data_IF_108575107085
#
_entry.id   IF_108575107085
#
_cell.length_a   1.000
_cell.length_b   1.000
_cell.length_c   1.000
_cell.angle_alpha   90.00
_cell.angle_beta   90.00
_cell.angle_gamma   90.00
#
_symmetry.space_group_name_H-M   'P 1'
#
loop_
_entity.id
_entity.type
_entity.pdbx_description
1 polymer ?
#
# COMPACT_ATOMS: atom_id res chain seq x y z
N UNK A 1 -17.19 35.44 12.58
CA UNK A 1 -16.31 34.05 11.80
C UNK A 1 -15.43 34.97 11.24
N UNK A 2 -14.60 33.65 11.67
CA UNK A 2 -13.38 33.75 10.92
C UNK A 2 -13.30 33.32 9.41
N UNK A 3 -12.61 33.92 8.21
CA UNK A 3 -13.10 33.78 6.73
C UNK A 3 -12.10 32.66 6.98
N UNK A 4 -12.15 31.47 6.57
CA UNK A 4 -11.50 30.47 6.08
C UNK A 4 -10.42 30.80 5.50
N UNK A 5 -9.46 30.22 5.35
CA UNK A 5 -7.63 30.85 4.61
C UNK A 5 -8.36 29.56 3.17
N UNK A 6 -7.81 30.15 1.85
CA UNK A 6 -7.32 29.57 1.08
C UNK A 6 -5.46 28.88 0.84
N UNK A 7 -5.66 27.44 0.75
CA UNK A 7 -4.79 26.49 0.99
C UNK A 7 -4.49 26.24 -0.16
N UNK A 8 -3.03 26.04 -0.84
CA UNK A 8 -2.78 25.52 -1.99
C UNK A 8 -1.92 24.04 -1.73
N UNK A 9 -2.40 23.20 -2.73
CA UNK A 9 -1.72 21.55 -2.74
C UNK A 9 -1.11 21.55 -4.11
N UNK A 10 0.40 21.56 -4.30
CA UNK A 10 1.26 21.71 -5.29
C UNK A 10 1.92 20.30 -5.36
N UNK A 11 1.53 19.27 -6.38
CA UNK A 11 2.84 18.53 -6.76
C UNK A 11 3.47 18.30 -8.07
N UNK A 12 4.63 18.30 -8.06
CA UNK A 12 5.58 18.63 -9.35
C UNK A 12 6.20 17.21 -9.22
N UNK A 13 6.33 16.75 -10.91
CA UNK A 13 7.18 15.72 -10.78
C UNK A 13 8.49 15.94 -11.57
N UNK A 14 9.83 15.63 -11.15
CA UNK A 14 11.25 16.05 -11.65
C UNK A 14 11.12 16.44 -13.45
N UNK A 15 10.26 16.03 -14.19
CA UNK A 15 10.04 16.19 -15.89
C UNK A 15 9.10 17.78 -15.26
N UNK A 16 8.00 17.95 -14.63
CA UNK A 16 7.27 18.92 -14.83
C UNK A 16 8.06 20.53 -14.32
N UNK A 17 8.72 21.41 -15.01
CA UNK A 17 9.83 22.32 -14.52
C UNK A 17 8.65 23.74 -14.01
N UNK A 18 7.26 23.41 -14.46
CA UNK A 18 6.47 24.42 -14.63
C UNK A 18 5.24 24.68 -13.57
N UNK A 19 5.81 24.88 -12.03
CA UNK A 19 5.11 24.54 -10.98
C UNK A 19 4.61 26.04 -10.48
N UNK A 20 5.26 27.23 -11.59
CA UNK A 20 4.38 28.57 -11.46
C UNK A 20 2.67 28.50 -11.94
N UNK A 21 3.09 27.16 -12.96
CA UNK A 21 1.66 27.62 -13.85
C UNK A 21 -0.04 27.17 -13.00
N UNK A 22 0.32 26.09 -12.22
CA UNK A 22 -0.66 25.07 -11.46
C UNK A 22 -1.96 26.02 -10.46
N UNK A 23 -1.50 27.02 -9.66
CA UNK A 23 -2.75 27.79 -9.46
C UNK A 23 -2.06 29.15 -9.23
N UNK A 24 -1.56 29.77 -10.33
CA UNK A 24 -0.74 31.10 -10.24
C UNK A 24 -2.33 32.30 -10.32
N UNK A 25 -3.42 31.74 -10.81
CA UNK A 25 -4.44 32.65 -10.99
C UNK A 25 -5.38 33.26 -9.73
N UNK A 26 -4.98 32.24 -8.37
CA UNK A 26 -5.56 32.43 -7.27
C UNK A 26 -4.55 32.83 -6.44
N UNK A 27 -5.53 33.57 -5.52
CA UNK A 27 -4.83 34.07 -4.26
C UNK A 27 -5.11 33.11 -2.52
N UNK A 28 -3.56 32.63 -3.08
CA UNK A 28 -4.10 31.81 -1.87
C UNK A 28 -2.86 32.65 -0.32
N UNK A 29 -3.43 31.91 0.98
CA UNK A 29 -2.57 32.25 1.40
C UNK A 29 -1.50 31.30 1.85
N UNK A 30 -1.96 30.29 1.61
CA UNK A 30 -0.32 29.39 2.23
C UNK A 30 -0.15 28.00 1.01
N UNK A 31 0.72 27.70 0.53
CA UNK A 31 1.15 26.92 -0.38
C UNK A 31 2.22 25.91 0.16
N UNK A 32 1.95 24.63 -0.19
CA UNK A 32 2.53 23.14 0.46
C UNK A 32 2.59 22.57 -0.90
N UNK A 33 3.60 22.09 -1.09
CA UNK A 33 4.45 21.23 -2.23
C UNK A 33 5.13 20.31 -2.25
N UNK A 34 5.12 18.89 -3.15
CA UNK A 34 5.89 17.90 -3.09
C UNK A 34 6.37 18.14 -4.62
N UNK A 35 8.09 17.61 -5.00
CA UNK A 35 8.27 17.42 -5.56
C UNK A 35 9.00 16.20 -5.29
N UNK A 36 8.10 15.15 -6.61
CA UNK A 36 8.66 13.61 -6.47
C UNK A 36 9.45 13.41 -7.62
N UNK A 37 10.48 12.64 -7.21
CA UNK A 37 11.30 12.11 -8.23
C UNK A 37 10.96 10.96 -8.49
N UNK A 38 11.44 10.09 -9.37
CA UNK A 38 10.92 8.68 -9.63
C UNK A 38 9.73 7.78 -8.73
N UNK A 39 10.41 6.88 -8.23
CA UNK A 39 9.33 6.29 -6.77
C UNK A 39 9.43 6.76 -6.11
N UNK A 40 9.04 8.00 -5.11
CA UNK A 40 8.77 8.01 -3.78
C UNK A 40 7.21 8.37 -3.31
N UNK A 41 7.35 7.24 -2.85
CA UNK A 41 5.73 7.41 -2.05
C UNK A 41 5.00 8.23 -0.97
N UNK A 42 6.35 8.86 -0.24
CA UNK A 42 6.04 9.98 0.65
C UNK A 42 6.11 11.35 0.27
N UNK A 43 4.86 12.17 0.92
CA UNK A 43 4.21 13.25 0.43
C UNK A 43 4.60 14.36 1.16
N UNK A 44 5.52 14.45 2.19
CA UNK A 44 5.21 15.30 3.37
C UNK A 44 4.75 16.75 3.32
N UNK A 45 4.90 17.31 2.18
CA UNK A 45 4.14 18.27 1.87
C UNK A 45 2.57 18.25 1.58
N UNK A 46 2.03 17.17 1.52
CA UNK A 46 0.67 16.66 1.67
C UNK A 46 0.13 16.40 3.23
N UNK A 47 1.31 15.73 3.66
CA UNK A 47 0.64 15.10 5.30
C UNK A 47 0.90 16.52 6.20
N UNK A 48 1.77 17.69 5.56
CA UNK A 48 2.01 19.19 6.04
C UNK A 48 0.47 19.69 6.21
N UNK A 49 0.31 19.79 4.82
CA UNK A 49 -0.77 20.31 4.12
C UNK A 49 -2.75 20.06 5.12
N UNK A 50 -2.32 18.62 4.94
CA UNK A 50 -3.47 18.41 5.46
C UNK A 50 -3.40 18.05 7.72
N UNK A 51 -2.58 18.52 8.07
CA UNK A 51 -2.21 19.02 9.06
C UNK A 51 -2.69 20.48 9.79
N UNK A 52 -2.21 21.35 8.43
CA UNK A 52 -2.52 22.75 8.58
C UNK A 52 -3.88 22.96 8.70
N UNK A 53 -4.73 22.21 8.04
CA UNK A 53 -5.70 22.82 7.19
C UNK A 53 -6.96 22.32 8.55
N UNK A 54 -7.72 24.02 8.45
CA UNK A 54 -8.50 23.61 9.84
C UNK A 54 -10.06 24.31 9.20
N UNK A 55 -11.13 23.73 10.23
CA UNK A 55 -12.57 23.86 9.86
C UNK A 55 -12.99 25.45 9.21
N UNK A 56 -13.34 25.15 7.79
CA UNK A 56 -13.99 26.83 7.28
C UNK A 56 -12.96 27.06 5.98
N UNK A 57 -11.39 26.49 6.36
CA UNK A 57 -10.67 26.26 4.84
C UNK A 57 -10.85 25.72 3.60
N UNK A 58 -10.27 25.74 2.55
CA UNK A 58 -10.75 25.86 1.65
C UNK A 58 -9.22 25.03 0.90
N UNK A 59 -8.92 24.05 0.56
CA UNK A 59 -7.94 23.30 -0.04
C UNK A 59 -8.25 23.18 -1.85
N UNK A 60 -7.18 24.00 -2.40
CA UNK A 60 -7.34 24.68 -3.89
C UNK A 60 -6.26 23.10 -4.27
N UNK A 61 -6.66 22.32 -5.40
CA UNK A 61 -5.47 21.43 -6.01
C UNK A 61 -5.50 21.84 -7.52
N UNK A 62 -4.91 21.72 -8.39
CA UNK A 62 -4.91 22.13 -9.84
C UNK A 62 -6.03 20.76 -10.44
N UNK A 63 -5.18 19.46 -9.99
CA UNK A 63 -6.05 18.35 -10.67
C UNK A 63 -6.44 17.10 -10.00
N UNK A 64 -7.14 16.57 -9.82
CA UNK A 64 -7.45 15.24 -8.85
C UNK A 64 -5.90 14.42 -9.21
N UNK A 65 -4.95 13.99 -10.78
CA UNK A 65 -4.24 13.07 -10.10
C UNK A 65 -3.08 13.84 -8.90
N UNK A 66 -2.95 14.77 -9.11
CA UNK A 66 -2.33 15.69 -7.82
C UNK A 66 -2.66 15.34 -6.77
N UNK A 67 -3.95 15.19 -6.31
CA UNK A 67 -3.95 15.25 -4.68
C UNK A 67 -3.91 13.19 -4.31
N UNK A 68 -4.45 12.42 -5.25
CA UNK A 68 -4.99 11.24 -5.39
C UNK A 68 -3.52 10.40 -6.24
N UNK A 69 -3.68 9.18 -5.74
CA UNK A 69 -2.83 8.19 -6.53
C UNK A 69 -3.91 7.05 -7.39
N UNK A 70 -5.41 6.75 -6.44
CA UNK A 70 -6.32 5.93 -7.01
C UNK A 70 -7.40 6.59 -6.43
N UNK A 71 -8.70 6.29 -7.12
CA UNK A 71 -10.31 6.92 -6.85
C UNK A 71 -10.14 6.42 -5.28
N UNK A 72 -10.05 5.36 -4.69
CA UNK A 72 -10.24 5.48 -3.17
C UNK A 72 -9.57 6.10 -2.16
N UNK A 73 -8.88 6.42 -2.54
CA UNK A 73 -7.84 7.55 -1.68
C UNK A 73 -8.18 8.58 -2.02
N UNK A 74 -8.54 8.94 -3.08
CA UNK A 74 -9.60 10.60 -3.34
C UNK A 74 -10.38 10.67 -2.06
N UNK A 75 -11.56 9.30 -2.86
CA UNK A 75 -12.50 9.55 -1.80
C UNK A 75 -12.80 9.49 -0.51
N UNK A 76 -11.87 8.91 0.38
CA UNK A 76 -11.01 8.92 1.30
C UNK A 76 -10.52 10.66 2.32
N UNK A 77 -9.33 10.70 1.08
CA UNK A 77 -9.01 12.30 1.43
C UNK A 77 -10.73 13.17 1.37
N UNK A 78 -11.41 13.02 0.14
CA UNK A 78 -12.69 14.14 0.03
C UNK A 78 -13.12 13.99 1.96
N UNK A 79 -13.69 12.47 2.09
CA UNK A 79 -14.54 12.33 2.67
C UNK A 79 -13.95 12.80 4.41
N UNK A 80 -12.81 12.71 4.18
CA UNK A 80 -12.38 13.37 5.12
C UNK A 80 -12.50 14.35 5.95
N UNK A 81 -11.63 15.66 5.16
CA UNK A 81 -11.53 16.68 4.55
C UNK A 81 -12.66 17.44 4.86
N UNK A 82 -14.40 16.85 4.32
CA UNK A 82 -15.44 17.44 4.22
C UNK A 82 -16.10 17.09 5.73
N UNK A 83 -15.75 16.15 6.27
CA UNK A 83 -16.33 15.97 7.29
C UNK A 83 -15.58 16.76 8.64
N UNK A 84 -14.45 17.37 7.90
CA UNK A 84 -13.63 18.08 9.05
C UNK A 84 -14.27 19.28 8.92
N UNK A 85 -14.95 19.98 8.16
CA UNK A 85 -15.68 21.35 7.83
C UNK A 85 -14.90 21.64 6.71
N UNK A 86 -13.48 21.39 5.82
CA UNK A 86 -12.93 21.93 4.84
C UNK A 86 -13.36 21.53 3.52
N UNK A 87 -13.35 22.67 2.58
CA UNK A 87 -13.47 22.39 1.39
C UNK A 87 -12.18 22.24 0.17
N UNK A 88 -13.01 21.55 -0.69
CA UNK A 88 -11.79 21.09 -2.19
C UNK A 88 -12.23 21.74 -3.09
N UNK A 89 -11.48 22.37 -3.62
CA UNK A 89 -11.69 22.47 -5.22
C UNK A 89 -10.33 22.19 -6.21
N UNK A 90 -10.71 21.61 -7.21
CA UNK A 90 -9.86 20.60 -8.18
C UNK A 90 -10.19 21.85 -9.34
N UNK A 91 -9.37 22.45 -9.71
CA UNK A 91 -9.89 23.66 -10.71
C UNK A 91 -9.52 23.01 -12.10
N UNK A 92 -8.57 21.98 -12.28
CA UNK A 92 -8.38 21.62 -14.10
C UNK A 92 -10.57 21.05 -14.22
N UNK A 93 -10.92 20.22 -12.95
CA UNK A 93 -12.06 19.27 -13.59
C UNK A 93 -13.29 20.30 -13.28
N UNK A 94 -13.05 21.71 -12.63
CA UNK A 94 -13.92 22.64 -12.41
C UNK A 94 -14.90 21.90 -11.30
N UNK A 95 -14.29 20.91 -10.27
CA UNK A 95 -15.38 20.30 -9.25
C UNK A 95 -15.04 20.78 -8.07
N UNK A 96 -15.84 21.09 -7.24
CA UNK A 96 -15.94 21.77 -5.73
C UNK A 96 -16.68 20.76 -4.60
N UNK A 97 -16.04 20.39 -3.97
CA UNK A 97 -16.88 19.44 -2.41
C UNK A 97 -16.36 20.25 -0.89
N UNK A 98 -17.89 20.79 -1.17
CA UNK A 98 -17.89 21.32 0.15
C UNK A 98 -18.48 20.65 2.06
N UNK A 99 -18.05 21.15 2.74
CA UNK A 99 -18.58 20.43 4.00
C UNK A 99 -20.26 20.21 3.68
N UNK A 100 -20.09 18.70 4.68
CA UNK A 100 -21.74 18.36 5.29
C UNK A 100 -22.69 19.34 5.69
N UNK A 101 -22.50 20.43 6.27
CA UNK A 101 -23.13 21.39 7.12
C UNK A 101 -23.25 22.50 6.22
N UNK A 102 -22.70 22.50 5.43
CA UNK A 102 -22.93 23.93 4.41
C UNK A 102 -23.89 24.00 3.34
N UNK A 103 -25.02 22.53 3.11
CA UNK A 103 -25.68 22.42 2.48
C UNK A 103 -25.56 22.37 0.96
N UNK A 104 -24.31 22.82 0.06
CA UNK A 104 -23.72 23.03 -0.64
C UNK A 104 -22.75 22.35 -1.08
N UNK A 105 -22.75 20.68 -0.91
CA UNK A 105 -22.28 20.09 -2.13
C UNK A 105 -22.77 20.10 -3.20
N UNK A 106 -22.29 20.54 -4.17
CA UNK A 106 -22.94 20.49 -6.15
C UNK A 106 -23.07 19.20 -5.91
N UNK A 107 -24.61 19.03 -6.12
CA UNK A 107 -25.25 17.75 -6.56
C UNK A 107 -24.83 16.97 -7.59
N UNK A 108 -23.73 17.42 -9.02
CA UNK A 108 -22.92 17.16 -9.83
C UNK A 108 -21.74 16.60 -9.05
N UNK A 109 -21.22 17.40 -8.52
CA UNK A 109 -20.01 16.52 -7.84
C UNK A 109 -19.76 15.96 -7.08
N UNK A 110 -20.95 15.29 -6.01
CA UNK A 110 -21.26 14.36 -5.55
C UNK A 110 -21.44 12.92 -6.30
N UNK A 111 -22.25 13.12 -7.87
CA UNK A 111 -22.63 11.95 -8.39
C UNK A 111 -21.52 11.50 -9.14
N UNK A 112 -20.75 13.09 -9.59
CA UNK A 112 -19.34 12.40 -10.08
C UNK A 112 -18.45 11.67 -9.51
N UNK A 113 -18.29 12.08 -7.98
CA UNK A 113 -17.73 11.35 -6.99
C UNK A 113 -18.09 9.67 -7.05
N UNK A 114 -19.22 9.72 -6.48
CA UNK A 114 -19.89 7.96 -6.87
C UNK A 114 -19.80 7.06 -7.89
N UNK A 115 -20.18 8.33 -8.86
CA UNK A 115 -19.24 7.01 -10.34
C UNK A 115 -18.27 6.75 -10.70
N UNK A 116 -17.39 7.49 -10.04
CA UNK A 116 -15.91 7.37 -10.03
C UNK A 116 -15.25 6.02 -9.00
N UNK A 117 -16.10 6.61 -8.06
CA UNK A 117 -16.26 5.44 -6.92
C UNK A 117 -16.39 4.07 -7.34
N UNK A 118 -17.32 3.78 -8.24
CA UNK A 118 -17.79 2.77 -8.35
C UNK A 118 -16.89 2.08 -9.77
N UNK A 119 -16.18 2.62 -10.63
CA UNK A 119 -15.55 2.51 -11.70
C UNK A 119 -14.41 1.78 -11.26
N UNK A 120 -13.97 2.76 -10.04
CA UNK A 120 -12.60 2.06 -8.93
C UNK A 120 -12.56 0.65 -8.22
N UNK A 121 -13.61 0.53 -7.92
CA UNK A 121 -14.39 -0.88 -7.28
C UNK A 121 -14.75 -1.69 -8.83
N UNK A 122 -15.03 -1.63 -9.32
CA UNK A 122 -15.12 -2.33 -10.80
C UNK A 122 -13.66 -2.83 -11.32
N UNK A 123 -12.92 -1.68 -11.61
CA UNK A 123 -11.49 -1.99 -11.98
C UNK A 123 -10.39 -3.00 -11.20
N UNK A 124 -10.78 -2.94 -9.11
CA UNK A 124 -10.13 -3.48 -8.72
C UNK A 124 -10.73 -5.09 -8.65
N UNK A 125 -12.45 -5.41 -9.20
CA UNK A 125 -12.51 -6.58 -9.28
C UNK A 125 -12.19 -7.10 -10.62
N UNK A 126 -12.03 -6.81 -11.48
CA UNK A 126 -11.27 -7.12 -12.44
C UNK A 126 -10.16 -7.28 -12.64
N UNK A 127 -9.33 -6.40 -11.80
CA UNK A 127 -7.72 -6.81 -11.48
C UNK A 127 -7.74 -7.99 -10.65
N UNK A 128 -8.61 -8.45 -9.85
CA UNK A 128 -8.30 -9.61 -8.59
C UNK A 128 -8.94 -10.82 -9.52
N UNK A 129 -9.66 -11.08 -10.70
CA UNK A 129 -10.44 -11.94 -11.33
C UNK A 129 -9.23 -12.29 -12.01
N UNK A 130 -8.89 -11.64 -12.74
CA UNK A 130 -7.54 -11.58 -13.67
C UNK A 130 -6.12 -11.95 -13.18
N UNK A 131 -6.07 -12.13 -12.02
CA UNK A 131 -4.98 -12.08 -11.05
C UNK A 131 -5.43 -13.62 -10.18
N UNK A 132 -6.86 -14.04 -10.32
CA UNK A 132 -7.14 -15.27 -10.05
C UNK A 132 -7.28 -16.49 -11.05
N UNK A 133 -7.25 -15.85 -12.50
CA UNK A 133 -7.04 -16.78 -13.57
C UNK A 133 -5.65 -17.06 -13.79
N UNK A 134 -4.86 -16.35 -13.59
CA UNK A 134 -3.74 -16.20 -13.57
C UNK A 134 -2.66 -17.27 -13.08
N UNK A 135 -2.94 -17.34 -11.49
CA UNK A 135 -2.68 -18.21 -10.55
C UNK A 135 -3.22 -19.75 -10.67
N UNK A 136 -4.37 -19.70 -11.24
CA UNK A 136 -4.63 -20.68 -11.49
C UNK A 136 -4.45 -21.53 -12.68
N UNK A 137 -3.84 -20.77 -13.74
CA UNK A 137 -3.37 -21.03 -14.61
C UNK A 137 -1.76 -21.29 -14.23
N UNK A 138 -1.16 -20.82 -13.62
CA UNK A 138 0.09 -21.14 -13.10
C UNK A 138 -0.06 -22.42 -12.33
N UNK A 139 -1.01 -22.86 -11.26
CA UNK A 139 -1.22 -24.16 -11.15
C UNK A 139 -1.19 -25.11 -11.97
N UNK A 140 -2.04 -25.26 -12.77
CA UNK A 140 -2.27 -26.03 -14.02
C UNK A 140 -1.16 -26.47 -14.41
N UNK A 141 -0.15 -25.52 -14.55
CA UNK A 141 0.76 -25.92 -15.74
C UNK A 141 1.99 -26.42 -14.41
N UNK A 142 1.93 -26.59 -13.35
CA UNK A 142 2.52 -27.19 -12.29
C UNK A 142 4.06 -25.45 -11.99
N UNK A 143 3.85 -24.25 -12.48
CA UNK A 143 4.09 -23.82 -11.57
C UNK A 143 4.42 -23.18 -10.13
N UNK A 144 5.32 -23.35 -9.63
CA UNK A 144 5.89 -22.76 -8.25
C UNK A 144 5.39 -21.63 -7.68
N UNK A 145 4.05 -21.42 -7.28
CA UNK A 145 3.70 -20.19 -6.74
C UNK A 145 4.31 -19.93 -5.37
N UNK A 146 4.75 -19.01 -4.82
CA UNK A 146 5.53 -18.57 -3.90
C UNK A 146 6.83 -18.22 -3.61
N UNK A 147 7.58 -18.08 -2.72
CA UNK A 147 8.74 -18.00 -2.35
C UNK A 147 9.71 -19.45 -2.37
N UNK A 148 10.46 -19.17 -3.52
CA UNK A 148 11.17 -20.67 -4.01
C UNK A 148 11.80 -21.53 -2.36
N UNK A 149 11.59 -22.71 -2.59
CA UNK A 149 12.27 -23.71 -1.58
C UNK A 149 13.42 -23.55 -1.04
N UNK A 150 14.00 -22.66 -0.13
CA UNK A 150 15.16 -22.47 -0.02
C UNK A 150 16.27 -23.25 0.20
N UNK A 151 15.73 -24.98 0.25
CA UNK A 151 16.76 -25.84 -0.09
C UNK A 151 15.98 -26.71 -0.98
N UNK A 152 16.81 -27.26 -1.52
CA UNK A 152 16.68 -28.46 -3.04
C UNK A 152 16.10 -29.49 -2.01
N UNK A 153 14.72 -30.55 -2.75
CA UNK A 153 14.84 -31.91 -2.40
C UNK A 153 15.47 -32.49 -2.08
N UNK A 154 16.82 -32.76 -2.85
CA UNK A 154 17.87 -33.31 -2.67
C UNK A 154 18.58 -33.14 -1.61
N UNK A 155 19.21 -32.08 -1.38
CA UNK A 155 19.82 -31.63 0.26
C UNK A 155 18.67 -32.39 1.48
N UNK A 156 17.66 -32.55 1.20
CA UNK A 156 16.87 -32.93 2.52
C UNK A 156 16.56 -34.33 2.10
N UNK A 157 16.92 -34.97 1.29
CA UNK A 157 16.74 -36.28 1.53
C UNK A 157 18.37 -37.06 1.85
N UNK A 158 18.83 -36.37 1.16
CA UNK A 158 20.19 -36.74 2.10
C UNK A 158 20.50 -36.43 3.46
N UNK A 159 19.70 -35.07 3.95
CA UNK A 159 19.72 -34.87 5.39
C UNK A 159 18.93 -36.04 6.03
N UNK A 160 17.59 -36.76 5.54
CA UNK A 160 16.95 -37.98 6.27
C UNK A 160 17.93 -38.93 6.49
N UNK A 161 18.86 -39.33 5.07
CA UNK A 161 19.61 -40.19 5.17
C UNK A 161 20.98 -40.27 6.16
N UNK A 162 21.60 -39.15 6.89
CA UNK A 162 22.56 -38.83 7.61
C UNK A 162 21.77 -38.52 8.50
N UNK A 163 20.74 -38.53 9.28
CA UNK A 163 19.85 -38.71 10.47
C UNK A 163 19.55 -40.24 11.00
N UNK A 164 19.03 -41.17 9.67
CA UNK A 164 19.11 -42.35 9.62
C UNK A 164 20.46 -43.57 9.99
N UNK A 165 21.16 -43.03 9.67
CA UNK A 165 22.60 -42.76 10.06
C UNK A 165 23.18 -42.32 11.92
N UNK A 166 22.06 -41.61 11.97
CA UNK A 166 22.21 -40.73 13.72
C UNK A 166 23.40 -40.32 13.92
N UNK A 167 23.53 -39.57 12.50
CA UNK A 167 23.91 -37.94 12.87
C UNK A 167 22.71 -37.02 13.50
N UNK A 168 23.47 -36.44 14.60
CA UNK A 168 22.32 -35.11 15.05
C UNK A 168 22.30 -34.25 14.18
N UNK A 169 20.60 -33.84 13.73
CA UNK A 169 20.39 -32.78 13.39
C UNK A 169 20.74 -31.53 13.35
N UNK A 170 21.59 -30.84 14.88
CA UNK A 170 22.63 -29.89 14.84
C UNK A 170 23.77 -30.15 14.23
N UNK A 171 23.76 -31.17 13.96
CA UNK A 171 24.90 -30.82 13.46
C UNK A 171 25.43 -30.50 11.71
N UNK A 172 24.24 -31.41 11.28
CA UNK A 172 23.88 -31.25 9.92
C UNK A 172 23.24 -30.07 9.51
N UNK A 173 22.14 -29.38 10.62
CA UNK A 173 21.85 -27.90 10.08
C UNK A 173 23.05 -26.81 10.16
N UNK A 174 24.20 -26.95 11.11
CA UNK A 174 25.58 -26.31 11.00
C UNK A 174 26.37 -26.40 9.58
N UNK A 175 26.37 -28.01 9.22
CA UNK A 175 27.36 -28.45 7.91
C UNK A 175 26.47 -27.46 7.07
N UNK A 176 25.25 -27.66 6.79
CA UNK A 176 24.78 -26.83 5.18
C UNK A 176 23.89 -25.54 5.34
N UNK A 177 24.85 -25.09 6.47
CA UNK A 177 24.48 -23.20 7.19
C UNK A 177 23.16 -23.12 6.69
N UNK A 178 22.04 -23.80 7.54
CA UNK A 178 20.65 -23.49 7.74
C UNK A 178 20.09 -24.08 9.27
N UNK A 179 18.93 -22.87 9.59
CA UNK A 179 18.10 -22.90 10.91
C UNK A 179 17.63 -24.77 11.12
N UNK A 180 18.14 -24.70 12.22
CA UNK A 180 17.38 -26.38 12.81
C UNK A 180 16.12 -26.54 12.65
N UNK A 181 14.95 -24.85 12.90
CA UNK A 181 13.87 -25.51 13.10
C UNK A 181 13.35 -25.77 10.99
N UNK A 182 14.19 -24.76 10.24
CA UNK A 182 14.15 -25.01 9.36
C UNK A 182 13.91 -26.78 8.44
N UNK A 183 14.90 -27.27 9.17
CA UNK A 183 15.10 -28.92 9.17
C UNK A 183 14.14 -29.50 9.40
N UNK A 184 13.91 -29.40 10.49
CA UNK A 184 12.44 -29.63 11.18
C UNK A 184 10.98 -29.38 10.80
N UNK A 185 10.60 -28.33 10.45
CA UNK A 185 9.37 -28.16 9.76
C UNK A 185 9.89 -28.79 7.98
N UNK A 186 10.44 -29.11 7.65
CA UNK A 186 11.16 -30.25 5.94
C UNK A 186 11.20 -31.33 6.68
N UNK A 187 11.67 -31.90 7.73
CA UNK A 187 11.33 -33.82 8.06
C UNK A 187 10.24 -34.25 8.45
N UNK A 188 8.91 -33.26 8.54
CA UNK A 188 7.97 -33.33 9.39
C UNK A 188 8.33 -33.97 10.58
N UNK A 189 6.87 -34.05 11.73
CA UNK A 189 7.41 -34.00 13.01
C UNK A 189 7.43 -36.00 13.40
N UNK A 190 8.00 -36.65 12.28
CA UNK A 190 8.49 -38.37 12.15
C UNK A 190 9.64 -38.38 12.82
N UNK A 191 10.53 -38.01 12.99
CA UNK A 191 11.90 -37.94 13.56
C UNK A 191 12.18 -37.65 14.91
N UNK A 192 11.51 -36.98 15.84
CA UNK A 192 12.08 -36.63 16.62
C UNK A 192 12.01 -37.24 18.00
N UNK A 193 11.48 -38.56 18.14
CA UNK A 193 11.46 -39.55 19.00
C UNK A 193 12.89 -40.81 19.05
N UNK A 194 14.27 -40.45 19.37
CA UNK A 194 15.16 -41.33 19.57
C UNK A 194 16.38 -40.36 19.71
N UNK A 195 16.67 -40.58 21.19
CA UNK A 195 17.79 -40.07 22.22
C UNK A 195 17.17 -39.44 22.92
N UNK A 196 16.60 -39.90 24.15
CA UNK A 196 17.00 -39.45 25.15
C UNK A 196 16.40 -40.50 26.46
N UNK A 197 17.38 -41.73 27.36
CA UNK A 197 16.60 -42.40 27.92
C UNK A 197 18.10 -43.23 28.27
N UNK A 198 18.79 -43.34 28.86
CA UNK A 198 19.53 -43.93 30.02
C UNK A 198 20.45 -42.98 31.20
N UNK A 199 19.56 -43.19 32.18
CA UNK A 199 19.37 -43.08 33.34
C UNK A 199 20.19 -44.29 34.12
N UNK A 200 21.74 -44.52 34.41
CA UNK A 200 22.06 -44.98 35.62
C UNK A 200 21.92 -44.91 36.43
N UNK A 201 21.57 -46.03 37.03
CA UNK A 201 21.23 -46.28 38.61
C UNK A 201 22.50 -46.81 38.94
N UNK A 202 23.68 -46.26 40.12
CA UNK A 202 23.96 -46.56 41.70
C UNK A 202 24.91 -46.09 41.78
#
# INVERSE_FOLDING_TARGET
MALGADIGYIRVSSADQNTARQLSDIHLDKVFEDHLGGNCRNRPGLDACLGYLREGDTLHVHSIDRLARNLLHLQQLVDSLTDRGISIVFHKENMRFAPKEQGAADPMSRLMMQMLGAFAEFERALIRERQREGINAAKSSGKHLGRPKRIPEEIIERVRQDVELGIPLARIAKKIGVPRSTLYSRLGNGSAKTGGGMTGEE
#
